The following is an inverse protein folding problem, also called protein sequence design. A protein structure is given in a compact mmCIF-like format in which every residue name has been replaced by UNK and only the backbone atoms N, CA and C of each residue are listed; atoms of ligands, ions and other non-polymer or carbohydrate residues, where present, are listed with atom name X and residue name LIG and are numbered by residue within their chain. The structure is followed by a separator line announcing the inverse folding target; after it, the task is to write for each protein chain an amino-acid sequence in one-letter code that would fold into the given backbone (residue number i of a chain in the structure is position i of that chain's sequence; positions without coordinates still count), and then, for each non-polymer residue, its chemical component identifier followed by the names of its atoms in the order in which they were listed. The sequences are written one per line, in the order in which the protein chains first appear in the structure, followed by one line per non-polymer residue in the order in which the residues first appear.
data_IF_445827709258
#
_entry.id   IF_445827709258
#
_cell.length_a   1.000
_cell.length_b   1.000
_cell.length_c   1.000
_cell.angle_alpha   90.00
_cell.angle_beta   90.00
_cell.angle_gamma   90.00
#
_symmetry.space_group_name_H-M   'P 1'
#
loop_
_entity.id
_entity.type
_entity.pdbx_description
1 polymer ?
#
# COMPACT_ATOMS: atom_id res chain seq x y z
N UNK A 1 18.61 24.15 -3.42
CA UNK A 1 18.33 22.44 -3.60
C UNK A 1 17.49 22.76 -4.69
N UNK A 2 17.62 21.70 -6.30
CA UNK A 2 16.99 21.89 -7.35
C UNK A 2 15.83 21.41 -7.58
N UNK A 3 14.78 22.03 -7.82
CA UNK A 3 12.90 22.00 -8.09
C UNK A 3 12.78 20.57 -7.53
N UNK A 4 13.06 19.48 -8.33
CA UNK A 4 13.07 18.01 -8.33
C UNK A 4 12.92 17.59 -6.44
N UNK A 5 14.57 18.11 -5.94
CA UNK A 5 14.78 17.55 -5.06
C UNK A 5 13.73 18.56 -3.34
N UNK A 6 13.52 19.34 -3.95
CA UNK A 6 12.43 19.94 -3.00
C UNK A 6 11.36 19.60 -3.19
N UNK A 7 10.54 19.27 -4.48
CA UNK A 7 9.32 18.49 -4.45
C UNK A 7 9.35 16.71 -4.14
N UNK A 8 10.47 16.51 -3.93
CA UNK A 8 10.50 14.94 -3.02
C UNK A 8 10.98 15.15 -1.97
N UNK A 9 11.42 16.02 -1.46
CA UNK A 9 11.37 16.89 0.26
C UNK A 9 9.88 17.02 0.57
N UNK A 10 9.29 17.35 0.44
CA UNK A 10 8.04 17.68 0.78
C UNK A 10 7.34 16.77 0.55
N UNK A 11 6.84 15.85 -0.50
CA UNK A 11 6.16 14.43 -0.20
C UNK A 11 6.91 13.54 0.19
N UNK A 12 8.07 13.42 0.83
CA UNK A 12 8.70 12.37 1.20
C UNK A 12 8.07 11.55 2.91
N UNK A 13 7.58 12.22 3.71
CA UNK A 13 6.54 11.95 4.71
C UNK A 13 5.80 11.15 4.57
N UNK A 14 5.14 11.47 3.21
CA UNK A 14 3.89 10.74 2.86
C UNK A 14 4.27 9.52 1.91
N UNK A 15 5.32 9.51 1.23
CA UNK A 15 5.65 8.03 1.16
C UNK A 15 6.26 7.24 1.76
N UNK A 16 6.60 7.56 2.60
CA UNK A 16 7.15 7.28 3.70
C UNK A 16 5.56 6.36 5.12
N UNK A 17 5.30 7.40 4.77
CA UNK A 17 3.84 6.66 5.80
C UNK A 17 3.16 5.67 4.49
N UNK A 18 3.24 5.86 3.27
CA UNK A 18 2.50 4.43 2.91
C UNK A 18 3.62 3.23 2.41
N UNK A 19 4.87 3.17 2.87
CA UNK A 19 5.89 2.22 3.23
C UNK A 19 5.36 1.29 4.39
N UNK A 20 4.89 2.24 5.34
CA UNK A 20 4.77 1.47 6.72
C UNK A 20 3.36 1.17 6.54
N UNK A 21 3.26 0.89 5.32
CA UNK A 21 1.55 -0.49 5.40
C UNK A 21 1.96 -1.73 5.76
N UNK A 22 0.99 -1.95 6.90
CA UNK A 22 1.56 -3.10 7.74
C UNK A 22 0.45 -4.05 7.00
N UNK A 23 -0.99 -3.90 6.53
CA UNK A 23 -1.73 -4.96 5.56
C UNK A 23 -1.14 -5.26 4.37
N UNK A 24 -0.32 -4.50 3.57
CA UNK A 24 0.41 -4.65 2.25
C UNK A 24 1.31 -6.09 2.97
N UNK A 25 2.15 -5.61 3.96
CA UNK A 25 3.22 -6.44 4.25
C UNK A 25 3.00 -7.27 4.67
N UNK A 26 1.46 -7.40 5.32
CA UNK A 26 0.85 -8.69 5.77
C UNK A 26 0.59 -10.26 4.66
N UNK A 27 -0.09 -9.21 3.99
CA UNK A 27 -0.65 -9.49 2.71
C UNK A 27 0.40 -10.26 1.91
N UNK A 28 1.26 -9.70 1.33
CA UNK A 28 2.61 -10.26 0.72
C UNK A 28 3.76 -11.32 1.51
N UNK A 29 3.44 -11.08 3.09
CA UNK A 29 4.35 -12.38 4.02
C UNK A 29 3.45 -13.64 3.74
N UNK A 30 2.02 -13.73 3.59
CA UNK A 30 1.72 -14.85 3.16
C UNK A 30 1.28 -15.59 1.91
N UNK A 31 1.38 -14.26 0.73
CA UNK A 31 1.58 -15.10 -0.43
C UNK A 31 3.74 -15.69 -0.54
N UNK A 32 4.16 -15.10 0.39
CA UNK A 32 5.54 -15.70 -0.07
C UNK A 32 5.43 -17.05 1.18
N UNK A 33 4.28 -17.23 1.31
CA UNK A 33 4.14 -19.01 2.60
C UNK A 33 3.49 -20.16 1.22
N UNK A 34 2.91 -19.15 -0.43
CA UNK A 34 2.49 -20.39 -0.75
C UNK A 34 3.34 -20.99 -1.42
N UNK A 35 2.80 -21.83 -2.64
CA UNK A 35 3.72 -22.63 -3.40
C UNK A 35 4.35 -22.11 -4.40
N UNK A 36 3.39 -21.19 -4.90
CA UNK A 36 3.79 -19.72 -6.04
C UNK A 36 4.29 -18.42 -5.18
N UNK A 37 5.32 -18.56 -4.19
CA UNK A 37 5.59 -17.54 -3.56
C UNK A 37 6.39 -16.19 -4.18
N UNK A 38 7.58 -16.84 -4.99
CA UNK A 38 7.96 -15.43 -5.98
C UNK A 38 7.37 -15.46 -6.71
N UNK A 39 6.82 -16.01 -7.87
CA UNK A 39 5.81 -15.04 -8.74
C UNK A 39 4.59 -14.31 -8.17
N UNK A 40 3.98 -14.99 -7.34
CA UNK A 40 2.75 -13.99 -6.40
C UNK A 40 3.61 -12.97 -6.30
N UNK A 41 4.34 -12.99 -5.28
CA UNK A 41 5.07 -11.79 -4.47
C UNK A 41 6.01 -10.27 -5.88
N UNK A 42 6.12 -10.76 -6.88
CA UNK A 42 6.45 -9.80 -7.84
C UNK A 42 5.16 -9.35 -8.65
N UNK A 43 4.31 -10.36 -8.56
CA UNK A 43 2.89 -10.03 -9.29
C UNK A 43 2.46 -8.93 -8.32
N UNK A 44 2.01 -9.50 -6.73
CA UNK A 44 1.71 -8.27 -5.84
C UNK A 44 2.32 -7.20 -6.18
N UNK A 45 3.50 -6.90 -5.86
CA UNK A 45 4.30 -5.61 -6.35
C UNK A 45 4.49 -4.76 -6.97
N UNK A 46 4.35 -5.62 -8.26
CA UNK A 46 3.62 -5.03 -9.61
C UNK A 46 2.12 -4.54 -9.30
N UNK A 47 1.22 -4.96 -9.06
CA UNK A 47 -0.30 -4.68 -8.56
C UNK A 47 -0.48 -2.77 -7.77
N UNK A 48 0.90 -3.39 -6.57
CA UNK A 48 0.91 -2.52 -5.78
C UNK A 48 1.58 -0.92 -6.46
N UNK A 49 2.70 -1.33 -6.88
CA UNK A 49 3.62 -0.24 -7.90
C UNK A 49 2.57 0.60 -9.12
N UNK A 50 1.68 -0.21 -9.90
CA UNK A 50 1.03 -0.04 -10.74
C UNK A 50 -0.04 1.11 -10.16
N UNK A 51 -0.85 0.54 -8.99
CA UNK A 51 -2.13 1.45 -8.51
C UNK A 51 -1.54 2.45 -7.44
N UNK A 52 -0.42 2.70 -7.16
CA UNK A 52 0.14 4.12 -6.90
C UNK A 52 0.28 4.95 -7.58
N UNK A 53 0.90 4.51 -9.35
CA UNK A 53 0.80 4.85 -10.12
C UNK A 53 -0.40 5.51 -10.63
N UNK A 54 -1.09 4.88 -11.04
CA UNK A 54 -2.54 5.01 -11.87
C UNK A 54 -3.28 6.27 -10.93
N UNK A 55 -3.24 6.42 -9.38
CA UNK A 55 -3.89 7.02 -8.43
C UNK A 55 -3.15 7.93 -8.61
N UNK A 56 -2.16 8.48 -8.28
CA UNK A 56 -1.37 10.08 -8.60
C UNK A 56 -1.40 10.40 -9.94
N UNK A 57 -1.02 9.72 -11.07
CA UNK A 57 -1.24 10.39 -12.63
C UNK A 57 -2.92 10.83 -12.51
N UNK A 58 -3.57 10.45 -12.16
CA UNK A 58 -5.16 10.38 -12.13
C UNK A 58 -5.41 11.82 -11.48
N UNK A 59 -4.67 12.14 -10.25
CA UNK A 59 -4.30 13.29 -9.57
C UNK A 59 -3.97 14.29 -10.23
N UNK A 60 -2.02 14.20 -10.87
CA UNK A 60 -1.82 14.93 -11.34
C UNK A 60 -2.85 15.65 -12.60
N UNK A 61 -3.35 15.02 -13.44
CA UNK A 61 -3.92 15.19 -14.67
C UNK A 61 -5.07 15.41 -15.02
N UNK A 62 -6.23 15.86 -13.54
CA UNK A 62 -6.99 16.32 -13.49
C UNK A 62 -7.17 17.73 -13.16
N UNK A 63 -7.06 18.86 -13.97
CA UNK A 63 -6.88 19.97 -13.81
C UNK A 63 -8.64 20.50 -13.09
N UNK A 64 -9.93 19.52 -13.03
CA UNK A 64 -10.81 19.70 -12.09
C UNK A 64 -11.32 18.63 -11.01
N UNK A 65 -10.12 18.53 -10.27
CA UNK A 65 -10.14 18.00 -8.61
C UNK A 65 -9.75 18.76 -8.13
N UNK A 66 -9.39 20.24 -8.20
CA UNK A 66 -9.04 21.23 -7.58
C UNK A 66 -9.30 22.43 -7.94
N UNK A 67 -10.03 22.86 -7.19
CA UNK A 67 -10.19 24.43 -7.51
C UNK A 67 -8.70 25.32 -7.39
N UNK A 68 -9.28 26.52 -8.10
CA UNK A 68 -7.88 27.42 -8.06
C UNK A 68 -7.19 27.60 -6.33
N UNK A 69 -8.00 27.95 -5.69
CA UNK A 69 -7.63 27.99 -4.40
C UNK A 69 -6.77 26.95 -3.51
N UNK A 70 -6.76 25.09 -4.41
CA UNK A 70 -6.47 24.27 -4.01
C UNK A 70 -7.11 23.37 -3.22
N UNK A 71 -8.30 23.81 -2.98
CA UNK A 71 -9.64 22.70 -1.56
C UNK A 71 -9.68 21.39 -3.23
N UNK A 72 -10.67 20.63 -2.70
CA UNK A 72 -11.46 19.73 -3.43
C UNK A 72 -12.45 20.05 -4.21
N UNK A 73 -12.68 19.93 -5.71
CA UNK A 73 -13.41 20.85 -6.31
C UNK A 73 -15.23 19.79 -5.91
N UNK A 74 -15.81 20.12 -6.17
CA UNK A 74 -17.13 19.39 -6.86
C UNK A 74 -17.05 17.92 -6.83
N UNK A 75 -16.33 17.54 -8.22
CA UNK A 75 -16.18 16.26 -8.66
C UNK A 75 -15.15 15.89 -7.98
N UNK A 76 -14.17 15.74 -7.51
CA UNK A 76 -13.62 15.32 -6.12
C UNK A 76 -14.43 14.96 -4.89
N UNK A 77 -15.36 15.46 -4.71
CA UNK A 77 -16.23 15.34 -4.02
C UNK A 77 -17.58 14.22 -4.25
N UNK A 78 -17.42 14.12 -5.50
CA UNK A 78 -18.54 12.88 -5.94
C UNK A 78 -17.44 11.37 -6.42
N UNK A 79 -16.09 11.87 -6.29
CA UNK A 79 -15.30 10.79 -6.86
C UNK A 79 -15.13 10.09 -5.55
N UNK A 80 -14.77 11.01 -4.52
CA UNK A 80 -14.69 10.27 -2.70
C UNK A 80 -15.78 9.29 -2.40
N UNK A 81 -17.17 10.16 -2.57
CA UNK A 81 -18.43 9.49 -2.48
C UNK A 81 -18.96 8.80 -3.13
N UNK A 82 -18.63 8.19 -4.48
CA UNK A 82 -18.32 7.10 -5.33
C UNK A 82 -17.74 5.90 -4.62
N UNK A 83 -16.69 6.52 -4.16
CA UNK A 83 -15.63 5.16 -3.93
C UNK A 83 -15.83 4.87 -2.34
N UNK A 84 -16.49 5.99 -1.92
CA UNK A 84 -17.18 5.49 -0.40
C UNK A 84 -18.52 4.93 -0.28
N UNK A 85 -18.91 4.73 -1.43
CA UNK A 85 -20.36 3.96 -2.29
C UNK A 85 -19.97 2.87 -1.76
N UNK A 86 -18.85 2.71 -2.75
CA UNK A 86 -17.83 1.39 -3.67
C UNK A 86 -17.45 0.33 -2.37
N UNK A 87 -16.82 1.20 -1.42
CA UNK A 87 -16.46 0.96 0.04
C UNK A 87 -17.52 0.33 1.00
N UNK A 88 -18.79 0.98 1.27
CA UNK A 88 -20.12 0.70 1.84
C UNK A 88 -20.58 -0.58 1.65
N UNK A 89 -20.71 -0.30 0.13
CA UNK A 89 -21.05 -1.86 -0.72
C UNK A 89 -20.16 -2.86 -0.26
N UNK A 90 -19.09 -2.55 -0.71
CA UNK A 90 -17.88 -3.50 -0.45
C UNK A 90 -18.08 -4.36 0.78
N UNK A 91 -17.86 -2.93 1.87
CA UNK A 91 -17.97 -3.47 3.39
C UNK A 91 -19.57 -4.57 3.68
N UNK A 92 -20.41 -3.96 3.20
CA UNK A 92 -22.01 -4.76 3.51
C UNK A 92 -21.86 -5.86 2.93
N UNK A 93 -21.52 -6.44 1.76
CA UNK A 93 -20.82 -7.92 0.95
C UNK A 93 -19.92 -8.90 1.80
N UNK A 94 -19.27 -7.90 2.61
CA UNK A 94 -17.86 -8.68 3.75
C UNK A 94 -18.58 -8.85 4.75
N UNK A 95 -19.41 -7.51 5.24
CA UNK A 95 -19.78 -7.63 6.49
C UNK A 95 -20.97 -9.27 6.59
N UNK A 96 -21.78 -9.51 5.44
CA UNK A 96 -22.66 -10.16 5.09
C UNK A 96 -22.23 -11.48 5.27
N UNK A 97 -20.60 -11.63 5.01
CA UNK A 97 -20.15 -12.77 4.87
C UNK A 97 -19.42 -13.51 6.47
N UNK A 98 -19.33 -12.25 7.36
CA UNK A 98 -19.05 -12.46 8.60
C UNK A 98 -19.98 -13.33 9.70
N UNK A 99 -19.51 -14.82 9.37
CA UNK A 99 -19.81 -16.02 10.33
C UNK A 99 -20.56 -15.22 11.69
N UNK A 100 -21.68 -15.36 11.92
CA UNK A 100 -22.48 -14.77 13.55
C UNK A 100 -22.46 -16.41 14.00
N UNK A 101 -21.00 -16.14 14.96
CA UNK A 101 -21.16 -17.56 16.52
C UNK A 101 -19.76 -17.96 16.60
N UNK A 102 -20.03 -18.39 17.92
CA UNK A 102 -18.66 -18.78 18.89
C UNK A 102 -17.98 -20.18 18.41
N UNK A 103 -17.62 -19.89 17.40
CA UNK A 103 -17.03 -21.22 16.72
C UNK A 103 -15.53 -21.29 15.98
N UNK A 104 -14.96 -21.91 17.27
CA UNK A 104 -13.78 -21.38 17.41
C UNK A 104 -13.00 -20.48 15.56
N UNK A 105 -11.62 -19.55 16.41
CA UNK A 105 -11.37 -19.08 15.55
C UNK A 105 -10.55 -19.79 14.64
N UNK A 106 -11.48 -20.23 13.07
CA UNK A 106 -11.08 -20.51 11.96
C UNK A 106 -10.51 -19.49 11.24
N UNK A 107 -9.45 -20.14 10.60
CA UNK A 107 -8.14 -18.95 10.17
C UNK A 107 -9.41 -18.18 8.77
N UNK A 108 -9.09 -16.95 8.66
CA UNK A 108 -9.79 -16.45 7.48
C UNK A 108 -9.62 -17.29 6.46
N UNK A 109 -10.93 -17.47 5.57
CA UNK A 109 -11.60 -17.95 4.58
C UNK A 109 -10.39 -17.85 3.35
N UNK A 110 -10.38 -16.71 3.61
CA UNK A 110 -9.29 -15.98 2.25
C UNK A 110 -7.70 -16.83 2.64
N UNK A 111 -7.38 -16.99 3.67
CA UNK A 111 -6.09 -17.87 3.79
C UNK A 111 -5.92 -19.39 3.54
N UNK A 112 -7.42 -20.12 3.84
CA UNK A 112 -6.93 -21.14 3.21
C UNK A 112 -7.50 -21.50 1.68
N UNK A 113 -7.23 -20.66 1.08
CA UNK A 113 -7.45 -20.24 -0.74
C UNK A 113 -6.15 -19.94 -0.79
N UNK A 114 -5.32 -19.54 -0.26
CA UNK A 114 -3.92 -18.66 -0.72
C UNK A 114 -3.30 -19.57 -1.50
N UNK A 115 -3.43 -20.40 -1.25
CA UNK A 115 -1.95 -21.54 -1.92
C UNK A 115 -2.56 -21.69 -3.04
N UNK A 116 -3.77 -21.58 -3.11
CA UNK A 116 -4.53 -21.34 -4.72
C UNK A 116 -4.06 -20.21 -5.23
N UNK A 117 -3.79 -19.00 -4.96
CA UNK A 117 -3.48 -17.71 -5.80
C UNK A 117 -2.40 -18.42 -6.84
N UNK A 118 -3.07 -17.72 -7.56
CA UNK A 118 -2.60 -17.21 -9.05
C UNK A 118 -1.66 -15.98 -9.33
N UNK A 119 -0.95 -15.44 -10.63
CA UNK A 119 -0.12 -14.75 -10.47
C UNK A 119 -1.50 -13.26 -10.42
N UNK A 120 -2.23 -13.27 -11.43
CA UNK A 120 -3.73 -12.55 -11.37
C UNK A 120 -4.33 -11.94 -9.99
N UNK A 121 -4.44 -12.88 -8.73
CA UNK A 121 -5.32 -13.03 -7.68
C UNK A 121 -4.19 -11.89 -7.20
N UNK A 122 -2.92 -12.32 -7.08
CA UNK A 122 -2.09 -11.60 -6.39
C UNK A 122 -1.69 -10.15 -6.28
N UNK A 123 -1.64 -9.93 -7.97
CA UNK A 123 -1.64 -8.60 -8.94
C UNK A 123 -2.53 -7.93 -8.18
N UNK A 124 -3.77 -8.37 -8.22
CA UNK A 124 -4.84 -7.73 -7.55
C UNK A 124 -5.07 -7.08 -6.45
N UNK A 125 -4.53 -7.96 -5.62
CA UNK A 125 -4.28 -7.78 -4.17
C UNK A 125 -3.71 -6.34 -3.66
N UNK A 126 -2.12 -6.44 -4.54
CA UNK A 126 -1.22 -5.48 -4.68
C UNK A 126 -2.21 -4.29 -5.18
N UNK A 127 -2.89 -4.19 -6.33
CA UNK A 127 -3.72 -2.95 -6.86
C UNK A 127 -4.32 -3.11 -5.87
N UNK A 128 -4.96 -3.70 -5.37
CA UNK A 128 -6.13 -2.99 -4.16
C UNK A 128 -5.93 -2.24 -3.11
N UNK A 129 -4.21 -2.84 -2.77
CA UNK A 129 -3.60 -2.15 -1.59
C UNK A 129 -3.45 -0.83 -1.60
N UNK A 130 -3.11 -0.55 -2.93
CA UNK A 130 -2.54 0.50 -2.98
C UNK A 130 -3.60 1.09 -3.19
N UNK A 131 -4.36 0.91 -4.28
CA UNK A 131 -5.95 1.70 -4.95
C UNK A 131 -6.88 1.96 -3.81
N UNK A 132 -7.49 1.13 -3.10
CA UNK A 132 -8.31 1.15 -2.28
C UNK A 132 -7.92 0.97 -0.75
N UNK A 133 -7.17 0.95 -0.20
CA UNK A 133 -6.49 1.22 1.25
C UNK A 133 -6.96 2.89 1.51
N UNK A 134 -7.51 3.36 2.13
CA UNK A 134 -7.97 4.82 2.60
C UNK A 134 -6.84 5.12 2.82
N UNK A 135 -5.90 4.95 3.40
CA UNK A 135 -4.58 5.30 4.41
C UNK A 135 -3.65 5.16 3.22
N UNK A 136 -3.35 4.66 2.23
CA UNK A 136 -2.31 4.53 1.01
C UNK A 136 -2.97 5.22 0.21
N UNK A 137 -4.06 5.37 -0.33
CA UNK A 137 -5.08 6.14 -1.26
C UNK A 137 -4.71 7.47 -1.09
N UNK A 138 -5.52 7.80 0.22
CA UNK A 138 -5.63 9.51 0.65
C UNK A 138 -4.18 9.83 0.68
N UNK A 139 -2.65 9.55 0.84
CA UNK A 139 -1.47 9.74 1.16
C UNK A 139 -0.98 9.84 -0.06
N UNK A 140 -0.91 8.78 -1.15
CA UNK A 140 -0.86 9.21 -2.29
C UNK A 140 -1.75 10.66 -3.43
N UNK A 141 -2.70 10.80 -2.65
CA UNK A 141 -3.38 11.89 -3.59
C UNK A 141 -2.80 13.10 -2.78
N UNK A 142 -2.34 13.24 -1.35
CA UNK A 142 -2.19 14.17 -1.30
C UNK A 142 -0.65 14.33 -1.88
N UNK A 143 -0.10 13.29 -1.62
CA UNK A 143 1.99 13.70 -1.95
C UNK A 143 1.53 14.07 -3.45
N UNK A 144 0.98 13.55 -4.51
CA UNK A 144 0.75 13.52 -5.53
C UNK A 144 0.00 15.17 -5.97
N UNK A 145 -0.14 15.96 -5.09
CA UNK A 145 -0.94 17.05 -5.10
C UNK A 145 -0.26 17.79 -4.64
N UNK A 146 0.97 17.74 -4.05
CA UNK A 146 2.08 18.41 -3.52
C UNK A 146 2.74 18.39 -4.29
N UNK A 147 3.40 17.65 -4.98
CA UNK A 147 4.32 17.67 -6.11
C UNK A 147 3.72 18.33 -7.64
N UNK A 148 2.79 18.41 -7.46
CA UNK A 148 1.77 19.21 -8.99
C UNK A 148 2.18 20.60 -8.55
N UNK A 149 1.95 21.05 -7.65
CA UNK A 149 1.73 22.35 -6.88
C UNK A 149 3.42 23.15 -7.29
N UNK A 150 4.46 22.43 -7.52
CA UNK A 150 5.87 22.56 -7.55
C UNK A 150 5.99 23.74 -8.65
N UNK A 151 5.13 23.75 -9.52
CA UNK A 151 5.57 24.53 -11.36
C UNK A 151 6.44 23.71 -11.63
N UNK A 152 6.53 22.45 -11.73
CA UNK A 152 7.77 21.34 -12.32
C UNK A 152 7.09 21.14 -13.57
N UNK A 153 8.01 21.12 -14.66
CA UNK A 153 7.89 20.26 -16.18
C UNK A 153 6.83 19.24 -16.11
N UNK A 154 6.34 18.32 -16.71
CA UNK A 154 5.70 17.28 -16.96
C UNK A 154 6.42 16.28 -16.43
N UNK A 155 7.59 16.40 -17.58
CA UNK A 155 8.69 15.44 -17.22
C UNK A 155 9.14 14.95 -15.39
N UNK A 156 9.67 16.74 -15.36
CA UNK A 156 10.16 16.30 -13.61
C UNK A 156 9.01 15.84 -12.68
N UNK A 157 7.52 16.85 -12.77
CA UNK A 157 7.05 15.78 -11.99
C UNK A 157 6.53 14.29 -11.99
N UNK A 158 6.64 13.71 -12.88
CA UNK A 158 6.58 12.29 -13.63
C UNK A 158 7.21 11.41 -12.85
N UNK A 159 8.99 12.36 -12.96
CA UNK A 159 10.21 11.59 -12.26
C UNK A 159 10.16 11.95 -10.62
N UNK A 160 9.89 12.91 -10.25
CA UNK A 160 9.78 13.23 -8.67
C UNK A 160 8.30 12.10 -8.28
N UNK A 161 7.13 11.96 -8.92
CA UNK A 161 6.08 11.20 -8.09
C UNK A 161 6.70 9.58 -8.95
N UNK A 162 7.37 9.26 -9.66
CA UNK A 162 8.41 7.95 -10.06
C UNK A 162 9.49 7.62 -8.58
N UNK A 163 9.76 8.43 -8.46
CA UNK A 163 11.21 8.42 -7.33
C UNK A 163 9.86 8.45 -6.06
N UNK A 164 8.73 9.09 -5.77
CA UNK A 164 7.84 9.07 -4.63
C UNK A 164 7.10 7.08 -4.56
N UNK A 165 7.00 7.11 -5.49
CA UNK A 165 6.23 5.27 -5.60
C UNK A 165 7.41 4.70 -5.76
N UNK A 166 8.39 4.81 -5.59
CA UNK A 166 9.69 3.95 -5.41
C UNK A 166 9.60 3.76 -3.63
N UNK A 167 9.94 5.16 -3.26
CA UNK A 167 10.16 4.81 -2.09
C UNK A 167 8.62 4.26 -0.97
N UNK A 168 7.70 4.89 -1.46
CA UNK A 168 6.92 4.07 -0.78
C UNK A 168 6.25 2.60 -0.67
N UNK A 169 7.14 2.16 -1.77
CA UNK A 169 7.21 0.84 -2.19
C UNK A 169 7.96 -0.14 -1.10
N UNK A 170 9.48 0.40 -1.06
CA UNK A 170 10.20 0.03 -0.09
C UNK A 170 10.21 -0.43 0.73
N UNK A 171 9.09 -0.53 1.78
CA UNK A 171 8.75 -1.16 2.99
C UNK A 171 7.66 -2.42 3.06
N UNK A 172 7.02 -2.45 1.54
CA UNK A 172 6.28 -3.39 1.15
C UNK A 172 7.82 -4.41 0.47
N UNK A 173 8.80 -4.20 0.21
CA UNK A 173 9.66 -4.68 -1.15
C UNK A 173 10.14 -5.50 0.28
N UNK A 174 10.50 -5.11 1.89
CA UNK A 174 11.39 -5.67 2.58
C UNK A 174 10.97 -6.82 2.90
N UNK A 175 10.35 -7.99 3.00
CA UNK A 175 9.96 -9.27 2.89
C UNK A 175 10.45 -10.02 1.67
N UNK A 176 9.65 -9.81 0.76
CA UNK A 176 10.26 -10.68 -0.61
C UNK A 176 11.44 -10.26 -0.63
N UNK A 177 12.05 -9.10 -0.24
CA UNK A 177 14.19 -9.36 -0.42
C UNK A 177 14.38 -10.34 0.30
N UNK A 178 14.25 -9.93 2.01
CA UNK A 178 14.51 -11.03 2.58
C UNK A 178 14.35 -12.68 2.39
N UNK A 179 13.15 -13.00 2.11
CA UNK A 179 12.72 -13.99 1.50
C UNK A 179 13.61 -14.81 0.04
N UNK A 180 13.74 -13.70 -0.92
CA UNK A 180 14.85 -14.08 -1.88
C UNK A 180 16.64 -14.80 -1.24
N UNK A 181 16.91 -13.63 -0.37
CA UNK A 181 18.34 -14.05 0.40
C UNK A 181 18.18 -15.03 1.16
N UNK A 182 17.19 -15.39 1.96
CA UNK A 182 17.04 -16.66 2.86
C UNK A 182 16.65 -17.85 2.09
N UNK A 183 16.34 -17.80 0.44
CA UNK A 183 15.75 -19.02 -0.25
C UNK A 183 15.97 -20.01 0.19
N UNK A 184 17.55 -20.74 0.51
CA UNK A 184 18.04 -21.81 0.70
C UNK A 184 17.95 -22.61 2.19
N UNK A 185 17.96 -21.29 3.33
CA UNK A 185 17.68 -21.71 4.57
C UNK A 185 16.14 -22.37 4.77
N UNK A 186 15.12 -21.90 3.96
CA UNK A 186 13.50 -21.29 4.21
C UNK A 186 12.30 -22.25 4.63
N UNK A 187 13.05 -23.55 4.32
CA UNK A 187 11.33 -24.23 4.35
C UNK A 187 11.09 -24.76 5.83
N UNK A 188 12.29 -25.02 6.80
CA UNK A 188 12.37 -25.38 8.11
C UNK A 188 11.75 -23.50 8.85
N UNK A 189 12.10 -22.89 8.57
CA UNK A 189 12.46 -21.12 9.34
C UNK A 189 11.09 -20.39 8.67
N UNK A 190 10.56 -20.42 7.77
CA UNK A 190 9.34 -19.64 7.34
C UNK A 190 7.97 -20.25 8.06
N UNK A 191 8.20 -21.53 8.13
CA UNK A 191 6.93 -22.04 8.57
C UNK A 191 7.11 -21.76 10.39
N UNK A 192 8.07 -21.65 10.82
CA UNK A 192 8.47 -21.06 12.64
C UNK A 192 7.71 -19.37 12.41
N UNK A 193 8.42 -18.83 11.63
CA UNK A 193 8.49 -17.21 10.99
C UNK A 193 7.06 -17.11 10.96
N UNK A 194 5.86 -17.71 10.61
CA UNK A 194 4.54 -17.79 10.09
C UNK A 194 3.88 -17.36 11.61
N UNK A 195 4.21 -18.54 12.39
CA UNK A 195 3.59 -18.77 13.30
C UNK A 195 3.80 -17.46 14.59
N UNK A 196 5.05 -17.18 14.38
CA UNK A 196 5.36 -15.85 15.09
C UNK A 196 4.87 -14.34 14.53
N UNK A 197 4.64 -15.06 13.57
CA UNK A 197 3.99 -13.05 13.50
C UNK A 197 2.65 -12.84 13.43
N UNK A 198 2.26 -14.49 13.17
CA UNK A 198 0.21 -14.18 13.53
C UNK A 198 0.48 -13.99 14.90
N UNK A 199 1.59 -14.85 15.42
CA UNK A 199 1.02 -14.45 16.84
C UNK A 199 1.37 -13.24 17.77
N UNK A 200 2.60 -12.43 16.84
CA UNK A 200 2.58 -11.16 17.35
C UNK A 200 3.01 -9.81 16.73
N UNK A 201 1.49 -9.64 15.98
CA UNK A 201 0.74 -8.82 15.55
C UNK A 201 1.42 -7.42 15.99
N UNK A 202 1.00 -6.97 16.92
CA UNK A 202 0.75 -5.64 17.48
C UNK A 202 2.11 -5.47 17.71
N UNK A 203 2.83 -6.49 17.88
CA UNK A 203 4.45 -5.97 18.17
C UNK A 203 5.49 -5.24 16.83
N UNK A 204 4.73 -6.11 16.09
CA UNK A 204 5.58 -5.83 14.55
C UNK A 204 4.98 -3.99 14.13
N UNK A 205 3.88 -3.93 14.40
CA UNK A 205 3.03 -2.75 14.15
C UNK A 205 3.91 -1.45 15.14
N UNK A 206 4.20 -1.54 16.49
CA UNK A 206 4.19 -1.12 17.28
C UNK A 206 6.19 -0.62 17.08
N UNK A 207 6.45 -1.48 16.70
CA UNK A 207 7.78 -1.51 16.15
C UNK A 207 8.08 -0.48 14.76
N UNK A 208 7.06 -0.39 13.64
CA UNK A 208 7.00 0.43 12.55
C UNK A 208 6.62 1.71 13.63
N UNK A 209 5.25 1.65 14.05
CA UNK A 209 5.23 2.99 14.71
C UNK A 209 6.27 3.74 15.59
N UNK A 210 6.97 2.89 16.51
CA UNK A 210 7.73 3.93 17.13
C UNK A 210 8.93 4.17 16.17
N UNK A 211 9.54 3.11 14.97
CA UNK A 211 10.63 3.79 14.08
C UNK A 211 10.24 5.46 13.34
N UNK A 212 8.57 5.00 12.78
CA UNK A 212 8.33 6.11 11.70
C UNK A 212 7.74 7.10 12.48
N UNK A 213 7.37 7.28 13.87
CA UNK A 213 7.13 8.16 14.84
C UNK A 213 7.65 9.10 15.49
N UNK A 214 8.80 8.53 15.73
CA UNK A 214 10.48 8.82 16.21
C UNK A 214 10.93 9.63 15.15
N UNK A 215 10.93 8.94 13.58
CA UNK A 215 11.39 10.38 12.58
C UNK A 215 10.91 11.43 12.33
N UNK A 216 9.23 11.43 12.62
CA UNK A 216 8.41 12.46 12.06
C UNK A 216 8.47 13.33 13.54
N UNK A 217 8.62 13.13 14.96
CA UNK A 217 9.04 14.43 15.62
C UNK A 217 9.63 14.46 15.48
N UNK A 218 11.61 14.30 15.54
CA UNK A 218 12.37 14.91 14.57
C UNK A 218 12.48 15.56 13.67
N UNK A 219 11.84 15.68 13.07
CA UNK A 219 11.79 16.95 11.97
C UNK A 219 10.25 17.83 12.02
N UNK A 220 9.49 17.59 12.47
CA UNK A 220 8.59 18.72 13.54
C UNK A 220 8.72 19.94 14.12
#
# INVERSE_FOLDING_TARGET
MGPVLEALGISLPLALGIAAAPWAIITLMILLLTPRAVSNAYAFLMGWFIGLMLVGIVVMNSPGLMNDSGEPSRLMGWIRLGMGIVFLVTSLFLFKKIPKGKDQQTMPKWIEKVDSFGIFHAWGLGFFHSTLNLKNSSMVVVGAASIARQGLTSWQELVVFLLFCVIASTGVMIPHIIFLLFRKNTELIFGKIKVWILKNRVLVLLLILIIFGGLSLYKG
#
